data_IF_814929315648
#
_entry.id   IF_814929315648
#
_cell.length_a   1.000
_cell.length_b   1.000
_cell.length_c   1.000
_cell.angle_alpha   90.00
_cell.angle_beta   90.00
_cell.angle_gamma   90.00
#
_symmetry.space_group_name_H-M   'P 1'
#
loop_
_entity.id
_entity.type
_entity.pdbx_description
1 polymer ?
#
# COMPACT_ATOMS: atom_id res chain seq x y z
N UNK A 1 -7.70 -17.68 -5.22
CA UNK A 1 -7.86 -16.69 -6.01
C UNK A 1 -8.31 -17.46 -7.21
N UNK A 2 -9.70 -17.90 -8.28
CA UNK A 2 -9.17 -18.50 -9.69
C UNK A 2 -9.66 -16.99 -9.85
N UNK A 3 -9.84 -16.87 -11.78
CA UNK A 3 -10.11 -16.00 -12.05
C UNK A 3 -9.54 -14.31 -11.90
N UNK A 4 -8.18 -14.48 -11.45
CA UNK A 4 -8.20 -13.06 -11.26
C UNK A 4 -7.86 -12.19 -12.67
N UNK A 5 -7.84 -10.99 -12.95
CA UNK A 5 -7.28 -9.81 -14.06
C UNK A 5 -5.70 -10.54 -14.97
N UNK A 6 -4.88 -10.67 -14.26
CA UNK A 6 -3.53 -11.12 -14.64
C UNK A 6 -3.57 -12.48 -15.08
N UNK A 7 -4.36 -13.44 -14.23
CA UNK A 7 -4.68 -14.79 -15.27
C UNK A 7 -5.55 -15.03 -15.96
N UNK A 8 -6.55 -14.05 -16.49
CA UNK A 8 -7.49 -13.94 -17.28
C UNK A 8 -6.45 -13.38 -19.17
N UNK A 9 -5.65 -12.37 -19.05
CA UNK A 9 -4.23 -12.49 -19.36
C UNK A 9 -3.31 -13.68 -19.98
N UNK A 10 -3.62 -15.09 -18.86
CA UNK A 10 -2.27 -15.69 -19.45
C UNK A 10 -0.91 -15.53 -18.51
N UNK A 11 -1.02 -15.05 -17.15
CA UNK A 11 -0.24 -14.97 -16.43
C UNK A 11 -0.68 -16.27 -15.34
N UNK A 12 0.52 -17.04 -15.12
CA UNK A 12 0.28 -18.31 -14.69
C UNK A 12 -0.05 -17.62 -12.94
N UNK A 13 -0.26 -18.83 -12.01
CA UNK A 13 -0.84 -18.18 -10.51
C UNK A 13 0.76 -17.91 -9.87
N UNK A 14 1.72 -18.91 -10.38
CA UNK A 14 3.19 -18.72 -9.01
C UNK A 14 3.47 -17.14 -10.16
N UNK A 15 3.58 -17.13 -11.20
CA UNK A 15 4.03 -15.49 -11.17
C UNK A 15 3.08 -14.50 -11.41
N UNK A 16 2.17 -14.60 -10.87
CA UNK A 16 1.29 -13.60 -10.42
C UNK A 16 1.67 -13.06 -8.65
N UNK A 17 1.82 -14.54 -7.67
CA UNK A 17 1.87 -14.89 -6.82
C UNK A 17 3.35 -14.02 -6.77
N UNK A 18 4.25 -14.57 -7.50
CA UNK A 18 5.98 -13.59 -7.19
C UNK A 18 5.53 -12.19 -7.66
N UNK A 19 4.42 -11.55 -8.79
CA UNK A 19 4.75 -10.31 -8.29
C UNK A 19 3.90 -9.65 -7.20
N UNK A 20 2.97 -10.66 -6.49
CA UNK A 20 2.36 -9.45 -5.21
C UNK A 20 3.07 -9.94 -4.30
N UNK A 21 4.36 -10.35 -4.33
CA UNK A 21 5.35 -10.58 -2.96
C UNK A 21 6.26 -9.27 -3.25
N UNK A 22 6.42 -9.06 -5.00
CA UNK A 22 7.72 -7.86 -5.31
C UNK A 22 7.08 -6.71 -4.98
N UNK A 23 5.25 -6.55 -5.40
CA UNK A 23 4.84 -5.50 -5.11
C UNK A 23 4.63 -4.75 -3.60
N UNK A 24 4.50 -5.98 -2.62
CA UNK A 24 4.77 -5.80 -1.38
C UNK A 24 6.08 -5.29 -0.22
N UNK A 25 7.46 -6.53 -1.10
CA UNK A 25 8.25 -5.71 -0.81
C UNK A 25 8.93 -4.22 -0.98
N UNK A 26 7.94 -3.71 -2.53
CA UNK A 26 8.26 -2.36 -3.27
C UNK A 26 7.61 -1.41 -2.29
N UNK A 27 6.36 -1.94 -1.58
CA UNK A 27 5.80 -1.09 -0.57
C UNK A 27 6.35 -0.80 0.70
N UNK A 28 6.55 -1.93 1.21
CA UNK A 28 7.51 -1.53 2.59
C UNK A 28 8.97 -0.81 1.96
N UNK A 29 9.69 -1.05 1.11
CA UNK A 29 10.76 0.24 0.84
C UNK A 29 10.79 1.24 0.36
N UNK A 30 9.54 1.70 -0.02
CA UNK A 30 8.71 2.97 -0.38
C UNK A 30 8.41 3.82 1.43
N UNK A 31 7.56 2.56 2.12
CA UNK A 31 7.58 3.25 3.69
C UNK A 31 8.25 3.02 4.18
N UNK A 32 9.78 2.71 4.27
CA UNK A 32 10.82 3.03 5.27
C UNK A 32 11.46 4.48 4.86
N UNK A 33 11.81 4.01 3.27
CA UNK A 33 12.22 5.22 2.76
C UNK A 33 11.32 6.99 3.10
N UNK A 34 9.93 6.78 3.18
CA UNK A 34 9.23 7.70 3.69
C UNK A 34 9.38 8.07 5.09
N UNK A 35 9.62 6.92 5.90
CA UNK A 35 9.28 7.20 7.62
C UNK A 35 11.14 7.38 7.97
N UNK A 36 11.91 8.05 7.24
CA UNK A 36 12.85 8.33 7.34
C UNK A 36 12.76 9.75 7.53
N UNK A 37 11.94 10.43 8.44
CA UNK A 37 11.40 11.41 8.94
C UNK A 37 11.83 11.54 10.56
N UNK A 38 12.33 12.67 11.06
CA UNK A 38 12.82 12.71 12.29
C UNK A 38 11.09 13.05 13.59
N UNK A 39 10.03 13.86 13.47
CA UNK A 39 9.25 13.75 14.18
C UNK A 39 8.52 12.27 13.75
N UNK A 40 8.20 10.90 14.55
CA UNK A 40 7.84 9.88 14.61
C UNK A 40 6.09 10.18 15.21
N UNK A 41 5.41 11.28 14.60
CA UNK A 41 4.19 11.79 14.80
C UNK A 41 3.77 11.63 12.88
N UNK A 42 4.96 11.68 12.27
CA UNK A 42 4.83 12.22 10.92
C UNK A 42 5.35 10.81 10.22
N UNK A 43 5.26 9.41 10.45
CA UNK A 43 5.43 8.10 10.18
C UNK A 43 4.28 7.55 9.83
N UNK A 44 3.91 7.14 8.67
CA UNK A 44 3.37 6.13 8.38
C UNK A 44 2.92 4.58 9.60
N UNK A 45 1.83 4.81 9.85
CA UNK A 45 1.71 4.22 11.40
C UNK A 45 1.21 2.69 10.92
N UNK A 46 1.48 1.36 11.27
CA UNK A 46 1.05 -0.07 10.67
C UNK A 46 0.02 0.02 10.32
N UNK A 47 -1.48 0.63 10.85
CA UNK A 47 -2.60 0.94 9.56
C UNK A 47 -2.60 1.49 8.77
N UNK A 48 -1.52 2.36 8.35
CA UNK A 48 -1.23 2.89 7.29
C UNK A 48 -0.69 1.84 5.94
N UNK A 49 0.36 1.12 6.42
CA UNK A 49 1.06 0.06 6.11
C UNK A 49 0.05 -1.33 5.06
N UNK A 50 -1.13 -1.74 6.46
CA UNK A 50 -1.93 -2.46 6.03
C UNK A 50 -2.84 -1.84 4.95
N UNK A 51 -3.39 -0.88 5.18
CA UNK A 51 -4.13 -0.16 3.91
C UNK A 51 -3.62 -0.21 2.80
N UNK A 52 -2.83 0.42 2.82
CA UNK A 52 -1.85 0.62 1.66
C UNK A 52 -1.22 -1.01 0.52
N UNK A 53 -1.07 -2.12 1.94
CA UNK A 53 -1.07 -3.63 1.09
C UNK A 53 -2.41 -3.92 0.32
N UNK A 54 -3.47 -3.88 1.12
CA UNK A 54 -4.78 -3.97 1.20
C UNK A 54 -5.42 -3.45 -0.30
N UNK A 55 -5.21 -2.14 -0.35
CA UNK A 55 -5.43 -1.27 -1.98
C UNK A 55 -4.75 -2.43 -2.78
N UNK A 56 -3.33 -2.38 -2.85
CA UNK A 56 -2.59 -2.64 -3.90
C UNK A 56 -3.24 -4.43 -4.01
N UNK A 57 -4.07 -5.20 -3.40
CA UNK A 57 -4.02 -6.56 -3.44
C UNK A 57 -5.49 -6.34 -3.95
N UNK A 58 -6.45 -5.49 -3.58
CA UNK A 58 -7.82 -5.41 -4.40
C UNK A 58 -7.34 -4.45 -5.60
N UNK A 59 -6.48 -3.33 -6.06
CA UNK A 59 -6.21 -3.19 -7.69
C UNK A 59 -6.09 -4.58 -8.32
N UNK A 60 -5.10 -4.92 -7.70
CA UNK A 60 -4.54 -6.59 -8.75
C UNK A 60 -5.46 -7.52 -9.00
N UNK A 61 -6.36 -7.59 -8.14
CA UNK A 61 -8.07 -8.53 -7.89
C UNK A 61 -8.78 -8.15 -9.72
N UNK A 62 -8.57 -6.74 -9.79
CA UNK A 62 -9.67 -6.00 -10.91
C UNK A 62 -8.88 -5.85 -12.14
N UNK A 63 -7.19 -5.31 -11.71
CA UNK A 63 -6.22 -5.08 -12.90
C UNK A 63 -5.12 -6.43 -12.95
N UNK A 64 -4.57 -5.97 -14.07
CA UNK A 64 -3.45 -6.94 -14.69
C UNK A 64 -1.95 -6.22 -14.44
N UNK A 65 -1.18 -7.22 -13.98
CA UNK A 65 0.48 -7.00 -13.29
C UNK A 65 1.00 -6.28 -15.00
N UNK A 66 0.28 -7.07 -16.08
CA UNK A 66 1.22 -6.78 -17.73
C UNK A 66 0.81 -5.29 -17.83
N UNK A 67 0.00 -4.85 -16.81
CA UNK A 67 -0.73 -3.42 -17.89
C UNK A 67 -0.36 -2.38 -16.73
N UNK A 68 -0.29 -2.85 -15.46
CA UNK A 68 -0.03 -1.81 -14.65
C UNK A 68 1.31 -2.05 -13.40
N UNK A 69 2.68 -1.60 -13.77
CA UNK A 69 3.53 -1.55 -13.00
C UNK A 69 3.34 -1.42 -11.26
N UNK A 70 3.98 -2.26 -10.46
CA UNK A 70 3.86 -2.70 -9.42
C UNK A 70 4.26 -1.72 -8.59
N UNK A 71 5.66 -0.82 -9.12
CA UNK A 71 6.59 0.08 -8.62
C UNK A 71 5.38 1.53 -8.79
N UNK A 72 4.37 1.52 -9.28
CA UNK A 72 3.78 2.88 -10.13
C UNK A 72 2.57 2.86 -9.15
N UNK A 73 1.74 1.79 -8.78
CA UNK A 73 0.46 1.28 -8.24
C UNK A 73 1.23 1.11 -6.83
N UNK A 74 2.66 0.51 -6.63
CA UNK A 74 2.81 0.55 -5.07
C UNK A 74 2.71 1.90 -4.50
N UNK A 75 3.49 3.05 -4.67
CA UNK A 75 4.25 4.30 -4.69
C UNK A 75 2.47 4.79 -4.67
N UNK A 76 1.31 4.84 -5.71
CA UNK A 76 -0.21 5.37 -5.73
C UNK A 76 -0.94 4.93 -4.20
N UNK A 77 -0.95 3.73 -4.15
CA UNK A 77 -0.92 2.75 -2.97
C UNK A 77 -0.79 3.50 -1.52
N UNK A 78 0.75 4.01 -1.12
CA UNK A 78 1.33 4.61 -0.32
C UNK A 78 1.20 5.80 0.43
N UNK A 79 0.35 6.66 -1.35
CA UNK A 79 0.06 7.56 -1.44
C UNK A 79 -1.47 8.22 -0.65
N UNK A 80 -2.40 7.16 -1.57
CA UNK A 80 -3.21 6.99 -0.49
C UNK A 80 -3.67 6.92 0.31
N UNK A 81 -3.19 5.86 1.20
CA UNK A 81 -3.06 5.34 2.46
C UNK A 81 -2.32 6.14 3.30
N UNK A 82 -1.77 7.42 2.99
CA UNK A 82 -1.16 8.52 4.02
C UNK A 82 -1.96 9.26 3.92
N UNK A 83 -2.61 9.68 2.49
CA UNK A 83 -3.85 10.92 2.95
C UNK A 83 -5.07 10.27 3.78
N UNK A 84 -5.34 8.97 3.65
CA UNK A 84 -6.57 8.70 4.47
C UNK A 84 -6.22 8.26 6.36
N UNK A 85 -5.31 8.09 6.65
CA UNK A 85 -4.93 7.70 7.48
C UNK A 85 -3.85 8.82 8.11
N UNK A 86 -4.03 10.08 8.20
CA UNK A 86 -3.61 11.45 8.91
C UNK A 86 -2.42 11.71 9.15
N UNK A 87 -1.35 11.29 8.05
CA UNK A 87 -0.01 11.26 7.51
C UNK A 87 0.13 11.71 6.18
N UNK A 88 -0.08 13.37 5.90
CA UNK A 88 0.04 13.18 4.91
C UNK A 88 1.23 13.41 4.03
N UNK A 89 2.12 12.74 3.03
CA UNK A 89 3.17 13.39 2.26
C UNK A 89 3.12 14.17 1.07
N UNK A 90 3.56 14.86 0.84
CA UNK A 90 3.77 15.52 -0.38
C UNK A 90 3.86 14.94 -1.18
N UNK A 91 3.42 14.58 -2.46
CA UNK A 91 3.56 14.43 -3.50
C UNK A 91 5.32 13.94 -4.10
N UNK A 92 5.46 15.64 -4.15
CA UNK A 92 7.11 15.85 -3.89
C UNK A 92 7.88 14.39 -3.96
N UNK A 93 7.45 14.50 -2.56
CA UNK A 93 8.56 13.27 -1.79
C UNK A 93 8.19 11.66 -1.92
N UNK A 94 7.08 11.26 -2.05
CA UNK A 94 6.74 10.36 -2.72
C UNK A 94 7.47 10.34 -4.03
N UNK A 95 7.60 11.12 -4.88
CA UNK A 95 7.97 10.93 -6.52
C UNK A 95 9.84 10.69 -6.36
N UNK A 96 10.25 11.47 -5.15
CA UNK A 96 11.64 11.31 -5.12
C UNK A 96 11.69 9.75 -4.35
N UNK A 97 11.07 9.06 -3.29
CA UNK A 97 11.67 8.10 -3.08
C UNK A 97 11.16 7.15 -4.19
N UNK A 98 10.10 7.31 -4.42
CA UNK A 98 10.02 6.31 -5.68
C UNK A 98 10.93 6.50 -7.00
N UNK A 99 11.40 7.77 -7.22
CA UNK A 99 13.04 7.52 -7.89
C UNK A 99 13.72 6.69 -7.88
N UNK A 100 14.44 7.54 -6.44
CA UNK A 100 15.53 6.74 -5.89
C UNK A 100 15.40 5.03 -5.72
N UNK A 101 14.53 4.51 -5.75
CA UNK A 101 13.96 2.82 -5.84
C UNK A 101 13.70 2.33 -6.89
N UNK A 102 12.94 3.02 -8.18
CA UNK A 102 12.59 2.27 -9.64
C UNK A 102 13.73 2.92 -10.21
N UNK A 103 13.72 4.06 -10.71
CA UNK A 103 15.46 4.22 -11.80
C UNK A 103 15.57 5.73 -11.11
N UNK A 104 17.23 5.77 -10.56
CA UNK A 104 18.00 6.85 -10.50
C UNK A 104 18.00 7.82 -11.30
N UNK A 105 18.72 7.01 -12.47
CA UNK A 105 18.76 7.44 -14.07
C UNK A 105 17.83 8.00 -14.82
N UNK A 106 16.33 8.11 -14.66
CA UNK A 106 15.53 8.37 -15.33
C UNK A 106 15.02 9.76 -15.30
N UNK A 107 14.82 10.42 -13.72
CA UNK A 107 14.05 11.46 -13.82
C UNK A 107 15.21 12.63 -13.14
N UNK A 108 16.29 12.93 -14.34
CA UNK A 108 17.22 14.01 -14.33
C UNK A 108 16.44 15.58 -14.10
N UNK A 109 15.62 15.53 -14.82
CA UNK A 109 14.94 16.56 -15.54
C UNK A 109 13.24 16.80 -14.74
N UNK A 110 13.09 17.94 -14.58
CA UNK A 110 11.72 18.66 -13.91
C UNK A 110 10.35 17.75 -14.87
N UNK A 111 10.42 17.73 -15.88
CA UNK A 111 9.81 17.53 -16.73
C UNK A 111 9.76 16.03 -16.10
N UNK A 112 10.20 15.32 -16.38
CA UNK A 112 10.35 14.18 -15.94
C UNK A 112 9.42 13.28 -14.83
N UNK A 113 10.21 14.24 -13.31
CA UNK A 113 9.66 14.59 -11.95
C UNK A 113 8.01 14.63 -12.22
N UNK A 114 7.84 15.82 -12.96
CA UNK A 114 6.27 16.19 -12.97
C UNK A 114 4.96 14.79 -13.82
N UNK A 115 5.68 14.55 -15.00
CA UNK A 115 4.81 12.99 -15.50
C UNK A 115 4.89 11.93 -14.72
N UNK A 116 6.30 11.71 -13.50
CA UNK A 116 5.96 10.71 -12.71
C UNK A 116 5.13 11.34 -11.61
N UNK A 117 4.89 12.69 -11.20
CA UNK A 117 3.47 12.81 -10.38
C UNK A 117 2.65 13.07 -10.79
N UNK A 118 1.97 13.11 -12.26
CA UNK A 118 0.89 12.86 -12.86
C UNK A 118 0.26 12.01 -13.04
N UNK A 119 1.19 10.56 -13.30
CA UNK A 119 1.11 8.72 -13.62
C UNK A 119 0.66 8.67 -11.54
N UNK A 120 1.35 9.15 -10.76
CA UNK A 120 0.77 8.72 -9.50
C UNK A 120 -0.71 8.73 -9.26
N UNK A 121 -1.18 10.13 -9.73
CA UNK A 121 -2.10 10.92 -9.42
C UNK A 121 -2.92 10.45 -10.08
N UNK A 122 -2.99 9.92 -11.43
CA UNK A 122 -4.27 9.28 -11.86
C UNK A 122 -4.20 7.85 -12.08
N UNK A 123 -3.31 6.81 -11.20
CA UNK A 123 -3.15 5.62 -10.88
C UNK A 123 -4.08 5.79 -9.43
N UNK A 124 -4.23 6.86 -8.43
CA UNK A 124 -4.26 7.08 -6.85
C UNK A 124 -5.77 6.84 -7.55
N UNK A 125 -6.65 7.42 -8.33
CA UNK A 125 -7.70 7.45 -8.81
C UNK A 125 -8.40 6.57 -9.48
N UNK A 126 -7.64 5.91 -9.91
CA UNK A 126 -8.19 4.70 -10.30
C UNK A 126 -8.19 3.84 -9.39
N UNK A 127 -7.25 3.91 -8.23
CA UNK A 127 -7.28 2.79 -7.35
C UNK A 127 -8.81 3.25 -5.98
N UNK A 128 -8.79 4.51 -6.22
CA UNK A 128 -9.99 4.99 -5.67
C UNK A 128 -11.24 4.16 -6.01
N UNK A 129 -11.58 4.35 -7.49
CA UNK A 129 -12.92 4.08 -8.14
C UNK A 129 -12.61 2.33 -8.28
N UNK A 130 -11.42 1.35 -7.86
CA UNK A 130 -11.41 0.37 -8.17
C UNK A 130 -12.12 -0.28 -6.46
N UNK A 131 -12.15 0.69 -5.45
CA UNK A 131 -12.14 0.53 -4.39
C UNK A 131 -13.54 1.02 -3.89
N UNK A 132 -14.22 1.37 -4.88
CA UNK A 132 -15.54 1.99 -4.66
C UNK A 132 -15.50 3.24 -3.45
N UNK A 133 -14.64 4.20 -3.36
CA UNK A 133 -14.19 4.67 -2.43
C UNK A 133 -14.53 4.54 -1.36
N UNK A 134 -14.54 3.30 -0.58
CA UNK A 134 -14.47 2.36 0.53
C UNK A 134 -13.49 2.62 0.78
N UNK A 135 -13.12 3.21 1.83
CA UNK A 135 -11.86 3.74 2.47
C UNK A 135 -11.41 3.03 3.84
N UNK A 136 -12.59 2.48 4.40
CA UNK A 136 -13.07 2.02 5.63
C UNK A 136 -12.37 0.46 6.00
N UNK A 137 -11.26 0.08 5.89
CA UNK A 137 -10.50 -0.84 5.98
C UNK A 137 -10.24 -1.37 7.41
N UNK A 138 -11.91 -2.66 7.27
CA UNK A 138 -11.88 -3.26 8.43
C UNK A 138 -10.03 -4.38 8.91
N UNK A 139 -9.08 -3.89 9.76
CA UNK A 139 -8.00 -4.86 9.60
C UNK A 139 -8.17 -5.69 10.64
N UNK A 140 -7.86 -6.57 10.60
CA UNK A 140 -7.51 -8.06 11.44
C UNK A 140 -7.30 -7.31 12.99
N UNK A 141 -5.97 -6.94 13.20
CA UNK A 141 -5.77 -6.71 14.30
C UNK A 141 -6.98 -6.12 14.92
N UNK A 142 -7.18 -5.35 14.95
CA UNK A 142 -8.48 -4.44 15.86
C UNK A 142 -9.35 -5.58 16.63
N UNK A 143 -9.66 -7.08 15.57
CA UNK A 143 -10.35 -8.20 16.70
C UNK A 143 -9.18 -9.18 17.39
N UNK A 144 -8.24 -9.03 17.01
CA UNK A 144 -7.46 -10.19 17.36
C UNK A 144 -7.03 -9.35 18.84
N UNK A 145 -7.20 -7.86 19.04
CA UNK A 145 -6.44 -7.40 20.23
C UNK A 145 -8.04 -7.45 21.43
N UNK A 146 -8.64 -7.19 20.28
CA UNK A 146 -10.47 -7.39 21.33
C UNK A 146 -10.52 -9.32 21.77
N UNK A 147 -9.73 -10.00 21.29
CA UNK A 147 -10.49 -11.32 21.50
C UNK A 147 -9.36 -11.53 22.92
N UNK A 148 -8.00 -10.87 22.49
CA UNK A 148 -6.91 -11.05 23.80
C UNK A 148 -7.23 -10.31 24.90
N UNK A 149 -8.35 -9.16 24.79
CA UNK A 149 -8.49 -8.54 26.18
C UNK A 149 -9.41 -9.50 26.63
N UNK A 150 -10.76 -9.89 26.42
CA UNK A 150 -11.71 -10.79 26.81
C UNK A 150 -10.96 -11.99 27.26
N UNK A 151 -10.29 -12.69 26.90
CA UNK A 151 -9.68 -14.29 27.26
C UNK A 151 -8.70 -13.19 28.69
N UNK A 152 -7.78 -12.44 28.54
CA UNK A 152 -7.55 -11.85 29.81
C UNK A 152 -8.01 -11.88 30.92
N UNK A 153 -9.13 -11.15 30.77
CA UNK A 153 -10.26 -10.30 31.61
C UNK A 153 -11.02 -12.25 32.44
N UNK A 154 -11.35 -12.57 31.31
CA UNK A 154 -11.75 -14.40 31.14
C UNK A 154 -10.81 -14.70 32.99
N UNK A 155 -9.62 -14.86 32.18
CA UNK A 155 -8.12 -15.27 33.22
C UNK A 155 -8.26 -14.99 34.93
N UNK A 156 -8.65 -13.69 34.81
CA UNK A 156 -8.39 -12.56 35.76
C UNK A 156 -9.81 -12.85 36.82
N UNK A 157 -10.96 -13.20 36.40
CA UNK A 157 -11.54 -13.69 37.52
C UNK A 157 -11.96 -14.91 37.83
N UNK A 158 -10.82 -15.87 37.22
CA UNK A 158 -11.12 -17.21 37.58
C UNK A 158 -9.73 -17.50 38.55
N UNK A 159 -9.36 -16.32 38.29
CA UNK A 159 -7.77 -16.05 40.16
C UNK A 159 -8.88 -15.74 41.18
N UNK A 160 -9.78 -15.13 41.25
CA UNK A 160 -10.80 -14.43 42.07
C UNK A 160 -11.86 -15.74 43.34
N UNK A 161 -11.58 -16.65 43.05
CA UNK A 161 -12.36 -17.82 43.59
C UNK A 161 -11.09 -19.28 43.47
#
# INVERSE_FOLDING_TARGET
MKNTASQKEGMSREEELTYRQLASAFIQEMIDGLNNVKDPKMRITHTGICVAHTHMHRFYYWHSFRKYDYRDVGAACVFLAGKSHECPRKLSHVVGVWRDRKDRKQLATENARNEAAQIIVLLESMILQTIAFDLNIHLPHMYVLKIMEKVEKASNTSNEF
#
